data_IF_517690833452
#
_entry.id   IF_517690833452
#
_cell.length_a   1.000
_cell.length_b   1.000
_cell.length_c   1.000
_cell.angle_alpha   90.00
_cell.angle_beta   90.00
_cell.angle_gamma   90.00
#
_symmetry.space_group_name_H-M   'P 1'
#
loop_
_entity.id
_entity.type
_entity.pdbx_description
1 polymer ?
#
# COMPACT_ATOMS: atom_id res chain seq x y z
N UNK A 1 -55.13 5.73 -25.30
CA UNK A 1 -54.06 6.34 -23.86
C UNK A 1 -53.44 5.03 -23.77
N UNK A 2 -53.78 3.88 -23.72
CA UNK A 2 -53.46 2.47 -23.38
C UNK A 2 -52.48 2.10 -24.51
N UNK A 3 -51.97 2.17 -25.23
CA UNK A 3 -51.91 1.86 -26.38
C UNK A 3 -50.45 3.02 -26.67
N UNK A 4 -50.10 4.26 -26.51
CA UNK A 4 -49.25 4.91 -25.91
C UNK A 4 -48.76 4.95 -24.73
N UNK A 5 -49.69 4.35 -23.68
CA UNK A 5 -48.48 4.23 -22.54
C UNK A 5 -47.89 2.99 -22.82
N UNK A 6 -47.62 1.90 -23.27
CA UNK A 6 -47.30 0.39 -23.49
C UNK A 6 -46.18 1.35 -24.79
N UNK A 7 -46.58 2.27 -25.80
CA UNK A 7 -45.19 2.23 -26.68
C UNK A 7 -43.88 2.97 -25.76
N UNK A 8 -44.65 4.07 -24.92
CA UNK A 8 -43.82 5.01 -23.90
C UNK A 8 -42.71 3.31 -23.21
N UNK A 9 -43.35 2.62 -22.22
CA UNK A 9 -42.55 1.43 -21.97
C UNK A 9 -41.75 0.84 -22.70
N UNK A 10 -41.92 0.27 -23.65
CA UNK A 10 -41.53 -0.21 -24.51
C UNK A 10 -40.13 0.79 -24.86
N UNK A 11 -40.27 2.25 -25.14
CA UNK A 11 -39.02 2.70 -25.71
C UNK A 11 -38.53 2.71 -24.54
N UNK A 12 -38.80 3.10 -23.04
CA UNK A 12 -37.78 3.11 -21.58
C UNK A 12 -37.40 1.73 -21.51
N UNK A 13 -37.51 1.01 -22.02
CA UNK A 13 -36.98 -0.82 -21.53
C UNK A 13 -36.14 -1.02 -22.58
N UNK A 14 -36.01 -0.25 -23.78
CA UNK A 14 -35.25 -0.88 -25.01
C UNK A 14 -34.26 0.30 -24.51
N UNK A 15 -34.46 1.82 -24.62
CA UNK A 15 -33.54 2.65 -24.20
C UNK A 15 -32.32 2.32 -22.32
N UNK A 16 -33.08 1.74 -21.45
CA UNK A 16 -32.01 0.85 -20.54
C UNK A 16 -31.46 -0.41 -21.03
N UNK A 17 -32.16 -1.25 -21.81
CA UNK A 17 -31.20 -2.04 -22.43
C UNK A 17 -30.23 -1.75 -23.24
N UNK A 18 -30.45 -0.69 -23.70
CA UNK A 18 -29.20 -0.16 -24.72
C UNK A 18 -27.84 0.35 -23.70
N UNK A 19 -28.63 0.96 -22.63
CA UNK A 19 -27.62 1.69 -21.40
C UNK A 19 -26.96 1.04 -21.14
N UNK A 20 -27.57 0.11 -20.87
CA UNK A 20 -26.78 -1.51 -20.04
C UNK A 20 -25.76 -2.14 -21.05
N UNK A 21 -26.39 -2.32 -22.24
CA UNK A 21 -25.70 -3.13 -23.20
C UNK A 21 -24.25 -2.09 -23.63
N UNK A 22 -24.11 -1.13 -23.48
CA UNK A 22 -23.18 -0.01 -23.54
C UNK A 22 -22.55 0.14 -22.40
N UNK A 23 -23.24 -0.16 -21.67
CA UNK A 23 -21.93 0.31 -20.28
C UNK A 23 -20.45 0.20 -20.57
N UNK A 24 -19.33 0.58 -20.32
CA UNK A 24 -17.92 0.01 -20.12
C UNK A 24 -18.08 -0.85 -18.42
N UNK A 25 -17.03 -1.50 -19.19
CA UNK A 25 -16.51 -2.84 -18.05
C UNK A 25 -15.17 -2.61 -18.25
N UNK A 26 -14.77 -1.98 -17.56
CA UNK A 26 -13.07 -1.66 -17.10
C UNK A 26 -12.13 -2.58 -15.91
N UNK A 27 -12.00 -3.43 -16.54
CA UNK A 27 -11.19 -4.64 -15.63
C UNK A 27 -9.91 -4.58 -15.13
N UNK A 28 -10.16 -3.00 -14.62
CA UNK A 28 -8.70 -2.47 -14.04
C UNK A 28 -8.62 -0.94 -14.78
N UNK A 29 -8.12 -0.30 -14.14
CA UNK A 29 -7.88 1.60 -14.32
C UNK A 29 -6.46 1.23 -15.42
N UNK A 30 -6.33 2.06 -16.40
CA UNK A 30 -4.91 2.82 -16.73
C UNK A 30 -3.81 2.93 -16.22
N UNK A 31 -2.70 2.53 -16.30
CA UNK A 31 -1.35 3.06 -15.76
C UNK A 31 -0.48 3.96 -16.44
N UNK A 32 0.12 5.05 -16.40
CA UNK A 32 1.24 5.68 -17.45
C UNK A 32 1.76 4.98 -16.85
N UNK A 33 3.02 4.52 -17.78
CA UNK A 33 4.82 4.32 -17.55
C UNK A 33 5.76 4.62 -18.38
N UNK A 34 6.76 4.44 -17.38
CA UNK A 34 8.33 5.25 -18.00
C UNK A 34 8.44 4.25 -19.61
N UNK A 35 8.91 4.89 -20.01
CA UNK A 35 9.45 4.03 -21.08
C UNK A 35 10.89 3.29 -21.43
N UNK A 36 11.67 3.79 -20.13
CA UNK A 36 12.40 3.09 -19.62
C UNK A 36 12.17 1.98 -18.96
N UNK A 37 12.61 0.80 -18.86
CA UNK A 37 12.83 -0.07 -17.89
C UNK A 37 12.88 0.31 -16.56
N UNK A 38 12.66 -0.36 -15.43
CA UNK A 38 12.67 -0.27 -14.02
C UNK A 38 14.36 -1.24 -14.00
N UNK A 39 15.31 -0.32 -13.77
CA UNK A 39 16.80 -0.89 -13.42
C UNK A 39 17.15 -0.41 -11.74
N UNK A 40 16.99 -2.14 -11.15
CA UNK A 40 17.35 -1.87 -9.96
C UNK A 40 18.86 -2.11 -9.06
N UNK A 41 19.07 -1.23 -8.46
CA UNK A 41 19.90 -1.45 -8.00
C UNK A 41 20.86 -0.22 -6.64
N UNK A 42 21.67 -0.80 -5.75
CA UNK A 42 22.32 0.06 -4.80
C UNK A 42 22.40 1.70 -4.95
N UNK A 43 21.83 2.68 -4.25
CA UNK A 43 22.18 3.94 -4.31
C UNK A 43 23.74 3.76 -4.19
N UNK A 44 24.43 5.08 -4.91
CA UNK A 44 25.70 5.37 -4.15
C UNK A 44 25.76 5.69 -2.89
N UNK A 45 27.05 5.16 -2.15
CA UNK A 45 26.71 5.29 -0.52
C UNK A 45 26.62 6.98 -0.22
N UNK A 46 27.28 7.80 -1.14
CA UNK A 46 27.15 9.30 -0.91
C UNK A 46 26.13 9.63 -0.98
N UNK A 47 25.11 9.10 -1.73
CA UNK A 47 23.15 9.23 -1.84
C UNK A 47 22.60 8.84 -0.44
N UNK A 48 22.59 7.40 -0.47
CA UNK A 48 22.31 6.67 0.55
C UNK A 48 22.73 5.75 1.09
N UNK A 49 22.61 5.44 2.70
CA UNK A 49 23.03 3.73 2.52
C UNK A 49 21.73 2.63 2.83
N UNK A 50 22.16 1.92 2.48
CA UNK A 50 20.93 0.71 2.41
C UNK A 50 21.63 -0.43 3.46
N UNK A 51 20.32 -0.56 4.27
CA UNK A 51 19.91 -1.97 4.76
C UNK A 51 19.25 -2.93 5.34
N UNK A 52 19.35 -3.45 5.33
CA UNK A 52 18.43 -5.18 5.06
C UNK A 52 19.05 -5.63 6.72
N UNK A 53 17.49 -6.47 7.42
CA UNK A 53 16.96 -6.80 8.49
C UNK A 53 17.18 -8.58 8.26
N UNK A 54 18.08 -9.28 9.30
CA UNK A 54 18.08 -10.69 9.30
C UNK A 54 18.18 -11.60 10.42
N UNK A 55 18.16 -13.23 10.43
CA UNK A 55 18.32 -13.44 11.32
C UNK A 55 19.57 -14.13 11.83
N UNK A 56 20.49 -13.57 12.62
CA UNK A 56 21.73 -13.85 13.40
C UNK A 56 21.78 -15.24 13.93
N UNK A 57 23.61 -15.71 13.74
CA UNK A 57 23.60 -16.79 13.91
C UNK A 57 22.89 -16.97 15.90
N UNK A 58 22.74 -16.48 16.77
CA UNK A 58 21.62 -16.57 17.99
C UNK A 58 20.54 -16.47 17.41
N UNK A 59 19.71 -16.34 16.81
CA UNK A 59 18.40 -16.70 16.27
C UNK A 59 17.81 -15.15 16.08
N UNK A 60 18.69 -13.89 16.56
CA UNK A 60 18.01 -12.35 16.91
C UNK A 60 17.82 -11.53 15.97
N UNK A 61 17.47 -10.65 15.68
CA UNK A 61 17.34 -9.65 14.75
C UNK A 61 18.58 -9.23 14.44
N UNK A 62 19.45 -8.81 13.53
CA UNK A 62 20.45 -8.20 13.47
C UNK A 62 20.20 -7.26 11.94
N UNK A 63 21.10 -6.13 11.64
CA UNK A 63 21.27 -5.39 10.80
C UNK A 63 22.29 -5.62 9.27
N UNK A 64 22.39 -5.59 8.56
CA UNK A 64 23.20 -5.28 7.58
C UNK A 64 23.28 -4.18 6.80
N UNK A 65 24.60 -3.98 6.41
CA UNK A 65 24.98 -3.06 5.81
C UNK A 65 25.41 -3.85 4.27
N UNK A 66 24.28 -3.53 3.40
CA UNK A 66 23.95 -4.38 2.31
C UNK A 66 25.30 -3.37 0.82
N UNK A 67 25.78 -3.97 1.02
CA UNK A 67 27.01 -4.07 -0.76
C UNK A 67 26.78 -4.43 -1.79
N UNK A 68 26.20 -5.34 -1.86
CA UNK A 68 25.71 -5.82 -3.27
C UNK A 68 24.46 -6.78 -3.19
N UNK A 69 23.34 -7.29 -4.11
CA UNK A 69 22.85 -7.98 -4.30
C UNK A 69 21.87 -8.86 -5.71
N UNK A 70 21.83 -9.70 -6.41
CA UNK A 70 20.78 -10.53 -6.67
C UNK A 70 19.29 -10.53 -6.54
N UNK A 71 18.92 -11.17 -7.55
CA UNK A 71 17.15 -11.77 -7.69
C UNK A 71 17.77 -12.82 -6.47
N UNK A 72 18.36 -13.82 -5.99
CA UNK A 72 18.85 -15.05 -4.91
C UNK A 72 19.39 -14.04 -3.70
N UNK A 73 20.85 -13.40 -3.80
CA UNK A 73 20.91 -13.46 -2.28
C UNK A 73 21.04 -11.93 -2.29
N UNK A 74 22.11 -11.61 -0.74
CA UNK A 74 22.26 -10.04 -0.28
C UNK A 74 23.82 -10.71 0.34
N UNK A 75 24.28 -9.47 -0.43
CA UNK A 75 25.60 -9.66 0.33
C UNK A 75 26.13 -8.16 1.18
N UNK A 76 26.47 -8.40 2.52
CA UNK A 76 26.62 -6.83 3.07
C UNK A 76 27.90 -7.19 4.31
N UNK A 77 27.54 -6.09 5.16
CA UNK A 77 28.80 -6.26 6.65
C UNK A 77 27.51 -6.34 7.05
N UNK A 78 27.59 -6.92 8.51
CA UNK A 78 27.03 -6.91 9.80
C UNK A 78 27.61 -6.02 10.60
N UNK A 79 26.15 -4.84 10.79
CA UNK A 79 26.80 -3.77 11.63
C UNK A 79 27.76 -3.60 12.78
N UNK A 80 26.97 -4.91 13.68
CA UNK A 80 27.72 -5.65 14.76
C UNK A 80 29.38 -5.90 14.30
N UNK A 81 29.80 -5.86 13.11
CA UNK A 81 31.26 -6.15 12.90
C UNK A 81 31.74 -4.65 12.89
N UNK A 82 31.08 -3.73 12.41
CA UNK A 82 31.94 -2.31 12.70
C UNK A 82 31.47 -1.69 13.85
N UNK A 83 31.10 -2.62 15.01
CA UNK A 83 30.98 -1.76 16.23
C UNK A 83 29.67 -1.36 16.66
N UNK A 84 28.51 -1.87 15.64
CA UNK A 84 27.37 -0.85 16.12
C UNK A 84 26.52 -1.87 17.30
N UNK A 85 25.70 -1.39 18.07
CA UNK A 85 24.83 -1.98 18.99
C UNK A 85 23.98 -2.89 17.73
N UNK A 86 23.70 -4.04 18.84
CA UNK A 86 23.25 -5.28 18.38
C UNK A 86 21.20 -4.63 18.95
N UNK A 87 20.86 -3.67 18.18
CA UNK A 87 19.46 -3.44 19.11
C UNK A 87 18.05 -4.12 18.30
N UNK A 88 18.39 -4.35 16.76
CA UNK A 88 17.70 -5.22 16.13
C UNK A 88 16.84 -4.38 15.27
N UNK A 89 17.06 -3.15 16.09
CA UNK A 89 16.59 -1.82 15.04
C UNK A 89 17.50 -1.12 14.70
N UNK A 90 17.59 -1.47 12.75
CA UNK A 90 18.43 -0.93 11.89
C UNK A 90 18.85 0.83 12.51
N UNK A 91 18.06 1.80 12.19
CA UNK A 91 18.29 2.77 12.56
C UNK A 91 19.01 3.35 13.72
N UNK A 92 18.55 2.30 14.65
CA UNK A 92 19.22 2.70 16.16
C UNK A 92 20.56 1.97 16.30
N UNK A 93 20.87 1.10 15.50
CA UNK A 93 21.98 0.38 15.34
C UNK A 93 23.07 1.16 14.31
N UNK A 94 22.46 1.71 13.00
CA UNK A 94 23.47 2.45 12.56
C UNK A 94 23.55 4.00 13.31
N UNK A 95 22.67 4.44 13.91
CA UNK A 95 22.78 5.48 14.66
C UNK A 95 24.11 5.60 15.64
N UNK A 96 24.54 4.00 16.63
CA UNK A 96 25.20 3.87 17.14
C UNK A 96 26.91 3.84 16.64
N UNK A 97 26.60 4.32 15.26
CA UNK A 97 28.34 4.01 14.93
C UNK A 97 28.74 5.14 14.65
N UNK A 98 29.75 5.75 14.58
CA UNK A 98 30.51 6.39 13.79
C UNK A 98 30.13 6.63 12.74
N UNK A 99 29.94 7.92 11.70
CA UNK A 99 29.64 8.13 10.72
C UNK A 99 30.75 7.22 9.74
N UNK A 100 29.73 6.49 8.72
CA UNK A 100 30.29 5.52 7.81
C UNK A 100 30.68 6.11 6.65
N UNK A 101 31.71 5.96 5.75
CA UNK A 101 32.15 6.68 5.04
C UNK A 101 31.09 6.76 3.45
N UNK A 102 31.38 7.48 2.43
CA UNK A 102 30.65 7.91 1.79
C UNK A 102 30.77 7.03 0.61
N UNK A 103 32.06 6.39 0.89
CA UNK A 103 32.61 5.32 -0.44
C UNK A 103 32.81 4.10 -0.03
N UNK A 104 32.08 2.99 -0.48
CA UNK A 104 31.92 1.60 -0.45
C UNK A 104 33.81 1.23 -0.39
N UNK A 105 34.30 1.57 -1.23
CA UNK A 105 35.53 1.57 -1.31
C UNK A 105 36.39 1.83 0.13
N UNK A 106 36.11 3.08 0.64
CA UNK A 106 36.44 3.28 2.02
C UNK A 106 35.85 2.39 3.41
N UNK A 107 34.82 1.36 3.15
CA UNK A 107 34.53 0.82 3.97
C UNK A 107 35.37 -0.15 5.01
N UNK A 108 35.77 -0.16 5.86
CA UNK A 108 36.58 -0.71 7.04
C UNK A 108 36.71 -2.40 6.51
N UNK A 109 37.64 -2.99 6.65
CA UNK A 109 38.11 -4.46 5.85
C UNK A 109 37.12 -4.81 7.13
N UNK A 110 36.17 -5.72 6.91
CA UNK A 110 35.11 -6.47 8.24
C UNK A 110 34.59 -7.91 7.00
N UNK A 111 34.15 -8.63 8.03
CA UNK A 111 33.74 -10.09 7.02
C UNK A 111 32.35 -9.39 6.90
N UNK A 112 32.21 -9.91 5.63
CA UNK A 112 30.93 -9.98 4.67
C UNK A 112 30.19 -11.23 5.03
N UNK A 113 28.61 -11.17 4.97
CA UNK A 113 28.05 -11.78 4.45
C UNK A 113 27.37 -12.13 3.70
N UNK A 114 26.64 -13.50 3.00
CA UNK A 114 25.88 -13.68 1.92
C UNK A 114 24.77 -14.06 2.42
N UNK A 115 23.60 -13.78 2.40
CA UNK A 115 22.33 -14.15 3.07
C UNK A 115 21.26 -14.26 1.44
N UNK A 116 20.44 -15.69 1.81
CA UNK A 116 19.57 -16.02 0.56
C UNK A 116 18.21 -14.78 1.01
N UNK A 117 17.88 -14.24 -0.45
CA UNK A 117 17.17 -12.91 -0.38
C UNK A 117 15.96 -12.83 0.32
N UNK A 118 15.48 -14.43 0.20
CA UNK A 118 14.54 -14.44 0.37
C UNK A 118 14.19 -14.86 2.47
N UNK A 119 15.75 -14.98 2.72
CA UNK A 119 15.72 -15.14 4.10
C UNK A 119 15.73 -13.63 4.79
N UNK A 120 15.25 -12.28 4.37
CA UNK A 120 15.36 -11.46 5.20
C UNK A 120 14.47 -11.08 5.49
N UNK A 121 14.10 -10.40 6.57
CA UNK A 121 13.14 -9.99 7.59
C UNK A 121 12.60 -8.51 7.28
N UNK A 122 11.52 -7.84 7.62
CA UNK A 122 10.43 -6.96 6.93
C UNK A 122 11.29 -5.34 7.07
N UNK A 123 10.98 -4.90 6.46
CA UNK A 123 12.10 -3.59 6.64
C UNK A 123 10.97 -2.41 7.33
N UNK A 124 9.94 -2.98 7.55
CA UNK A 124 8.68 -2.01 8.40
C UNK A 124 9.63 -2.52 10.04
N UNK A 125 9.12 -1.47 10.65
CA UNK A 125 9.11 -2.04 12.46
C UNK A 125 7.83 -2.84 12.88
N UNK A 126 8.54 -3.72 13.45
CA UNK A 126 7.99 -4.46 14.60
C UNK A 126 6.42 -4.20 15.12
N UNK A 127 5.90 -2.96 15.16
CA UNK A 127 4.29 -2.93 15.71
C UNK A 127 3.28 -3.23 15.06
N UNK A 128 2.15 -2.95 15.30
CA UNK A 128 0.81 -3.37 14.63
C UNK A 128 0.23 -2.50 14.31
N UNK A 129 0.55 -1.17 14.81
CA UNK A 129 -0.42 0.05 13.84
C UNK A 129 0.63 0.61 13.10
N UNK A 130 0.11 1.12 12.00
CA UNK A 130 0.73 1.77 10.23
C UNK A 130 -0.26 2.97 10.41
N UNK A 131 0.11 4.06 9.71
CA UNK A 131 0.17 4.83 8.96
C UNK A 131 -0.67 4.81 7.21
N UNK A 132 -1.64 4.72 7.35
CA UNK A 132 -1.88 4.38 5.67
C UNK A 132 -2.43 5.73 5.28
N UNK A 133 -2.31 5.70 3.89
CA UNK A 133 -2.52 7.51 3.45
C UNK A 133 -3.21 7.06 1.99
N UNK A 134 -4.79 7.17 1.92
CA UNK A 134 -5.22 7.24 0.93
C UNK A 134 -5.07 8.36 -0.09
N UNK A 135 -5.02 8.13 -1.81
CA UNK A 135 -5.28 9.80 -2.54
C UNK A 135 -4.44 10.51 -2.62
N UNK A 136 -2.77 10.37 -2.16
CA UNK A 136 -1.68 10.88 -2.05
C UNK A 136 -1.06 10.99 -3.48
N UNK A 137 -1.69 10.03 -4.61
CA UNK A 137 -0.62 10.62 -6.08
C UNK A 137 -2.38 11.14 -6.66
N UNK A 138 -2.26 12.16 -7.49
CA UNK A 138 -3.45 12.65 -8.50
C UNK A 138 -4.41 12.17 -9.52
N UNK A 139 -3.29 11.18 -9.90
CA UNK A 139 -3.93 10.18 -11.11
C UNK A 139 -5.02 9.00 -9.94
N UNK A 140 -4.57 8.72 -8.99
CA UNK A 140 -5.19 7.93 -8.15
C UNK A 140 -6.82 8.25 -7.36
N UNK A 141 -6.49 9.42 -7.39
CA UNK A 141 -7.10 10.61 -6.40
C UNK A 141 -8.25 10.61 -7.56
N UNK A 142 -8.31 10.84 -8.96
CA UNK A 142 -9.49 10.94 -10.05
C UNK A 142 -9.90 9.49 -9.86
N UNK A 143 -9.00 8.78 -10.35
CA UNK A 143 -9.60 7.41 -10.05
C UNK A 143 -10.68 6.63 -9.08
N UNK A 144 -10.40 7.39 -7.83
CA UNK A 144 -11.08 7.41 -6.56
C UNK A 144 -12.21 8.41 -6.36
N UNK A 145 -11.87 9.53 -7.03
CA UNK A 145 -13.03 10.46 -7.15
C UNK A 145 -12.84 11.08 -5.88
N UNK A 146 -11.63 11.32 -5.48
CA UNK A 146 -11.40 12.17 -4.26
C UNK A 146 -10.75 13.69 -4.70
N UNK A 147 -10.93 14.61 -3.44
CA UNK A 147 -10.66 15.57 -3.49
C UNK A 147 -9.55 16.06 -2.81
N UNK A 148 -8.82 15.32 -1.95
CA UNK A 148 -8.34 15.27 -0.74
C UNK A 148 -7.60 13.84 -0.28
N UNK A 149 -6.08 14.70 0.06
CA UNK A 149 -5.23 13.26 1.02
C UNK A 149 -5.90 12.81 2.41
N UNK A 150 -6.25 11.84 2.56
CA UNK A 150 -6.53 11.32 3.86
C UNK A 150 -5.59 10.46 4.36
N UNK A 151 -6.00 9.70 5.63
CA UNK A 151 -5.31 8.49 6.70
C UNK A 151 -6.16 7.84 7.39
N UNK A 152 -5.31 7.05 7.86
CA UNK A 152 -6.36 5.92 8.47
C UNK A 152 -5.29 4.91 9.12
N UNK A 153 -5.30 4.21 10.53
CA UNK A 153 -4.60 3.47 10.89
C UNK A 153 -4.70 1.97 10.20
N UNK A 154 -3.76 1.77 9.65
CA UNK A 154 -3.74 0.00 9.30
C UNK A 154 -3.04 -0.96 10.09
N UNK A 155 -3.56 -1.53 10.22
CA UNK A 155 -3.69 -2.82 11.56
C UNK A 155 -3.14 -4.22 10.88
N UNK A 156 -1.69 -4.65 11.78
CA UNK A 156 -1.78 -6.08 11.10
C UNK A 156 0.54 -5.74 11.57
N UNK A 157 1.07 -6.85 11.51
CA UNK A 157 2.21 -7.23 11.62
C UNK A 157 2.70 -7.60 10.21
N UNK A 158 4.05 -6.62 9.67
CA UNK A 158 4.67 -6.59 8.25
C UNK A 158 4.64 -7.80 8.29
N UNK A 159 4.60 -8.35 6.63
CA UNK A 159 5.29 -9.84 6.03
C UNK A 159 7.14 -9.36 5.15
N UNK A 160 7.88 -10.51 5.30
CA UNK A 160 8.98 -9.79 4.25
C UNK A 160 8.47 -9.61 3.18
N UNK A 161 9.46 -9.07 2.20
CA UNK A 161 9.07 -9.43 0.59
C UNK A 161 9.56 -10.72 -0.07
N UNK A 162 9.22 -11.71 0.11
CA UNK A 162 8.84 -12.70 -0.03
C UNK A 162 7.63 -13.47 1.44
N UNK A 163 6.33 -13.33 0.33
CA UNK A 163 5.04 -13.49 1.24
C UNK A 163 4.40 -14.19 0.17
N UNK A 164 3.45 -14.78 1.38
CA UNK A 164 1.97 -15.48 0.28
C UNK A 164 0.92 -14.55 1.15
N UNK A 165 0.13 -14.25 0.44
CA UNK A 165 -1.56 -13.74 0.88
C UNK A 165 -2.77 -14.73 0.85
N UNK A 166 -3.64 -15.12 1.09
CA UNK A 166 -4.78 -16.08 1.27
C UNK A 166 -5.86 -15.37 0.72
N UNK A 167 -5.90 -15.50 -0.43
CA UNK A 167 -7.26 -14.61 -1.44
C UNK A 167 -8.27 -15.45 -0.48
N UNK A 168 -8.97 -14.89 0.10
CA UNK A 168 -11.13 -15.53 0.84
C UNK A 168 -11.86 -15.37 0.16
N UNK A 169 -12.57 -16.64 -0.02
CA UNK A 169 -13.93 -16.67 -1.20
C UNK A 169 -14.45 -15.35 -1.10
N UNK A 170 -14.94 -14.97 -1.68
CA UNK A 170 -16.04 -13.88 -2.26
C UNK A 170 -14.68 -12.08 -1.53
N UNK A 171 -13.40 -12.28 -1.12
CA UNK A 171 -13.00 -11.09 -1.59
C UNK A 171 -12.93 -10.53 -2.78
N UNK A 172 -12.82 -8.93 -3.16
CA UNK A 172 -12.31 -8.67 -4.13
C UNK A 172 -10.91 -8.07 -3.76
N UNK A 173 -9.92 -8.81 -3.41
CA UNK A 173 -8.60 -8.78 -3.57
C UNK A 173 -7.34 -7.98 -4.68
N UNK A 174 -6.85 -6.72 -3.95
CA UNK A 174 -6.31 -5.72 -5.19
C UNK A 174 -4.92 -5.50 -4.04
N UNK A 175 -4.47 -5.01 -5.26
CA UNK A 175 -2.78 -4.63 -4.87
C UNK A 175 -2.75 -2.96 -4.58
N UNK A 176 -1.20 -2.74 -3.74
CA UNK A 176 -0.92 -1.06 -3.76
C UNK A 176 0.53 -1.04 -3.65
N UNK A 177 1.48 -0.61 -4.27
CA UNK A 177 2.64 -0.58 -4.59
C UNK A 177 3.11 1.24 -3.54
N UNK A 178 3.55 1.26 -2.68
CA UNK A 178 3.93 2.52 -1.93
C UNK A 178 5.52 2.56 -1.69
N UNK A 179 5.58 3.54 -1.12
CA UNK A 179 7.04 4.35 -0.77
C UNK A 179 6.51 4.17 1.15
N UNK A 180 7.47 3.65 1.89
CA UNK A 180 6.81 4.13 3.07
C UNK A 180 8.46 4.97 3.97
N UNK A 181 8.05 5.17 5.25
CA UNK A 181 8.90 5.95 6.07
C UNK A 181 8.37 5.29 6.88
N UNK A 182 9.73 5.12 8.06
CA UNK A 182 10.37 4.52 9.36
C UNK A 182 11.66 5.58 10.17
N UNK A 183 11.26 5.47 11.27
CA UNK A 183 12.15 6.54 12.01
C UNK A 183 12.86 6.12 13.17
N UNK A 184 13.91 6.73 13.88
CA UNK A 184 15.27 5.90 15.11
C UNK A 184 14.48 5.84 16.41
N UNK A 185 13.36 6.97 16.51
CA UNK A 185 12.68 7.78 17.70
C UNK A 185 11.01 8.20 17.34
N UNK A 186 10.43 8.08 18.00
CA UNK A 186 8.64 8.54 18.01
C UNK A 186 9.53 10.52 17.74
N UNK A 187 8.17 10.26 16.42
CA UNK A 187 7.77 11.65 16.07
C UNK A 187 6.53 12.48 16.66
N UNK A 188 6.49 13.04 17.98
CA UNK A 188 5.48 13.88 18.88
C UNK A 188 4.93 15.51 17.78
N UNK A 189 6.11 16.04 17.58
CA UNK A 189 6.53 17.48 16.17
C UNK A 189 6.71 16.91 15.10
N UNK A 190 7.25 18.05 14.27
CA UNK A 190 7.72 18.14 12.91
C UNK A 190 8.61 18.85 13.67
N UNK A 191 9.65 19.58 14.26
CA UNK A 191 10.48 19.22 15.38
C UNK A 191 11.41 17.57 15.31
N UNK A 192 10.80 16.72 15.89
CA UNK A 192 10.92 15.70 15.65
C UNK A 192 11.10 14.82 14.74
N UNK A 193 10.20 15.04 13.93
CA UNK A 193 10.39 14.96 12.35
C UNK A 193 11.92 14.89 11.84
N UNK A 194 12.01 16.37 11.76
CA UNK A 194 13.51 16.79 11.27
C UNK A 194 14.35 16.28 11.77
N UNK A 195 14.28 16.20 12.65
CA UNK A 195 15.71 15.65 13.65
C UNK A 195 16.13 14.31 13.41
N UNK A 196 14.90 13.18 13.44
CA UNK A 196 14.94 11.80 12.73
C UNK A 196 15.68 11.49 11.74
N UNK A 197 16.34 10.28 12.54
CA UNK A 197 16.53 9.76 11.39
C UNK A 197 15.60 8.88 10.38
N UNK A 198 15.87 9.29 9.12
CA UNK A 198 14.74 8.33 8.28
C UNK A 198 15.19 7.69 7.38
N UNK A 199 14.39 6.27 7.33
CA UNK A 199 14.71 5.19 7.04
C UNK A 199 13.51 4.78 5.55
N UNK A 200 13.62 4.81 4.08
CA UNK A 200 12.48 4.86 3.33
C UNK A 200 12.53 2.95 2.94
N UNK A 201 11.42 2.43 2.70
CA UNK A 201 11.28 1.34 2.34
C UNK A 201 10.44 1.03 1.46
N UNK A 202 10.22 -0.21 0.40
CA UNK A 202 9.17 -0.66 -0.44
C UNK A 202 7.60 -1.39 0.52
N UNK A 203 6.96 -0.78 0.21
CA UNK A 203 5.76 -2.07 1.06
C UNK A 203 4.50 -2.22 -0.21
N UNK A 204 3.42 -3.05 0.31
CA UNK A 204 2.79 -2.97 0.20
C UNK A 204 0.85 -2.87 0.36
N UNK A 205 0.48 -2.01 0.08
CA UNK A 205 -0.95 -2.06 0.52
C UNK A 205 -1.98 -3.24 0.31
N UNK A 206 -2.30 -4.27 0.43
CA UNK A 206 -3.34 -5.24 -0.13
C UNK A 206 -4.56 -4.62 0.63
N UNK A 207 -5.23 -4.77 -0.41
CA UNK A 207 -6.86 -4.44 0.00
C UNK A 207 -8.20 -5.21 -0.59
N UNK A 208 -8.76 -4.96 0.51
CA UNK A 208 -10.07 -6.30 0.07
C UNK A 208 -10.93 -4.73 -0.13
N UNK A 209 -11.11 -4.89 -1.64
CA UNK A 209 -12.47 -3.68 -1.95
C UNK A 209 -13.71 -4.23 -1.32
N UNK A 210 -14.22 -5.46 -1.34
CA UNK A 210 -15.64 -5.28 -0.49
C UNK A 210 -15.61 -4.18 0.55
N UNK A 211 -14.71 -4.55 1.77
CA UNK A 211 -15.33 -4.12 2.58
C UNK A 211 -14.94 -2.24 2.61
N UNK A 212 -14.31 -1.51 1.08
CA UNK A 212 -14.15 -0.51 0.61
C UNK A 212 -15.63 -0.07 0.37
N UNK A 213 -16.61 -0.85 -0.33
CA UNK A 213 -17.84 -0.89 -1.30
C UNK A 213 -18.64 -0.82 0.12
N UNK A 214 -18.85 -1.81 1.17
CA UNK A 214 -19.44 -2.01 2.10
C UNK A 214 -19.83 -0.48 2.69
N UNK A 215 -18.55 -0.69 3.25
CA UNK A 215 -18.32 0.34 4.78
C UNK A 215 -17.77 2.28 4.67
N UNK A 216 -17.31 2.32 3.17
CA UNK A 216 -16.31 3.66 2.90
C UNK A 216 -17.86 4.44 2.53
N UNK A 217 -17.66 5.97 3.01
CA UNK A 217 -18.60 7.19 3.00
C UNK A 217 -17.95 7.60 1.82
N UNK A 218 -18.53 7.04 0.46
CA UNK A 218 -18.61 7.77 -0.66
C UNK A 218 -18.16 9.68 -0.94
N UNK A 219 -19.45 10.51 -0.24
CA UNK A 219 -19.26 11.51 -0.09
C UNK A 219 -18.17 11.61 0.91
N UNK A 220 -17.88 11.28 1.57
CA UNK A 220 -16.42 11.72 2.67
C UNK A 220 -15.99 10.70 2.41
N UNK A 221 -14.90 10.37 1.54
CA UNK A 221 -13.34 9.48 1.89
C UNK A 221 -12.70 9.61 3.14
N UNK A 222 -12.30 11.35 3.22
CA UNK A 222 -11.43 11.66 4.20
C UNK A 222 -11.86 11.06 6.23
N UNK A 223 -13.41 10.68 5.92
CA UNK A 223 -13.52 10.28 7.06
C UNK A 223 -12.50 8.72 7.63
N UNK A 224 -11.72 8.27 6.42
CA UNK A 224 -11.16 7.22 6.12
C UNK A 224 -11.51 6.15 6.81
N UNK A 225 -13.51 5.84 7.21
CA UNK A 225 -14.15 4.95 7.66
C UNK A 225 -13.97 3.88 6.56
N UNK A 226 -13.91 2.70 7.29
CA UNK A 226 -14.03 1.40 6.23
C UNK A 226 -12.60 0.96 5.28
N UNK A 227 -11.84 1.96 5.82
CA UNK A 227 -10.05 1.52 5.36
C UNK A 227 -9.80 0.50 5.83
N UNK A 228 -9.86 0.90 7.21
CA UNK A 228 -8.73 0.11 8.23
C UNK A 228 -9.21 -1.26 7.97
N UNK A 229 -10.48 -1.55 8.32
CA UNK A 229 -10.82 -2.71 7.97
C UNK A 229 -10.39 -3.47 6.40
N UNK A 230 -10.63 -2.83 5.77
CA UNK A 230 -10.23 -3.29 4.45
C UNK A 230 -8.60 -4.00 3.83
N UNK A 231 -7.69 -2.99 4.67
CA UNK A 231 -6.58 -2.55 4.11
C UNK A 231 -5.53 -3.34 5.74
N UNK A 232 -6.47 -4.13 6.44
CA UNK A 232 -5.72 -4.52 8.01
C UNK A 232 -6.02 -6.52 7.75
N UNK A 233 -5.98 -6.72 6.86
CA UNK A 233 -6.22 -8.45 6.86
C UNK A 233 -4.90 -9.53 6.93
N UNK A 234 -4.86 -10.40 7.34
CA UNK A 234 -3.86 -11.07 7.58
C UNK A 234 -2.43 -10.99 5.94
N UNK A 235 -1.21 -10.92 6.16
CA UNK A 235 -0.60 -10.54 4.89
C UNK A 235 -0.67 -9.32 4.45
N UNK A 236 -1.48 -8.45 4.78
CA UNK A 236 -1.36 -7.32 3.90
C UNK A 236 -0.99 -6.04 3.79
N UNK A 237 0.68 -6.55 4.27
CA UNK A 237 1.62 -5.57 4.51
C UNK A 237 2.53 -6.11 4.30
N UNK A 238 3.16 -6.53 3.05
CA UNK A 238 4.67 -6.83 2.90
C UNK A 238 5.38 -5.81 2.76
N UNK A 239 7.24 -6.56 2.96
CA UNK A 239 7.66 -4.86 3.29
C UNK A 239 8.94 -4.93 2.75
N UNK A 240 9.67 -4.30 2.26
CA UNK A 240 11.29 -4.79 2.05
C UNK A 240 11.50 -4.65 0.94
N UNK A 241 13.04 -5.42 0.46
CA UNK A 241 13.45 -6.17 1.38
C UNK A 241 14.62 -5.02 2.51
N UNK A 242 14.56 -4.23 1.63
CA UNK A 242 15.80 -2.84 1.82
C UNK A 242 15.24 -1.65 2.62
N UNK A 243 15.94 -1.65 3.72
CA UNK A 243 16.03 -0.15 4.36
C UNK A 243 16.87 0.70 3.63
N UNK A 244 16.36 1.93 3.05
CA UNK A 244 17.51 2.56 2.43
C UNK A 244 17.41 4.29 3.90
N UNK A 245 18.33 4.74 3.51
CA UNK A 245 18.94 5.71 4.69
C UNK A 245 19.70 7.16 3.96
N UNK A 246 18.60 7.86 3.24
CA UNK A 246 19.63 8.70 2.55
C UNK A 246 20.10 9.94 3.00
N UNK A 247 20.85 10.49 2.80
CA UNK A 247 21.85 11.59 3.13
C UNK A 247 20.83 13.30 2.54
N UNK A 248 19.89 12.71 1.79
CA UNK A 248 18.70 13.89 1.60
C UNK A 248 17.59 13.23 1.18
N UNK A 249 16.74 12.72 2.28
CA UNK A 249 15.41 11.76 1.91
C UNK A 249 14.70 12.93 0.92
N UNK A 250 14.88 13.84 0.75
CA UNK A 250 13.89 14.70 0.09
C UNK A 250 13.48 14.15 -1.16
N UNK A 251 15.32 14.52 -2.01
CA UNK A 251 16.11 14.22 -3.13
C UNK A 251 15.44 12.64 -3.61
N UNK A 252 15.94 11.93 -2.63
CA UNK A 252 15.80 10.69 -2.72
C UNK A 252 14.44 9.93 -2.87
N UNK A 253 13.27 10.63 -2.20
CA UNK A 253 12.13 10.02 -2.23
C UNK A 253 11.37 10.23 -3.78
N UNK A 254 11.72 11.71 -3.88
CA UNK A 254 11.20 12.32 -5.30
C UNK A 254 11.85 11.57 -6.32
N UNK A 255 13.19 11.09 -6.54
CA UNK A 255 13.36 10.31 -7.68
C UNK A 255 12.71 8.80 -7.41
N UNK A 256 12.89 8.10 -6.22
CA UNK A 256 12.65 7.05 -6.02
C UNK A 256 11.39 6.72 -6.97
N UNK A 257 11.53 5.29 -7.60
CA UNK A 257 10.61 4.55 -8.94
C UNK A 257 10.07 4.15 -8.19
N UNK A 258 8.65 3.62 -8.12
CA UNK A 258 8.55 1.75 -7.64
C UNK A 258 7.30 1.88 -8.85
N UNK A 259 6.94 0.65 -8.74
CA UNK A 259 6.13 -0.25 -10.11
C UNK A 259 5.42 -1.49 -9.67
N UNK A 260 4.81 -2.10 -10.09
CA UNK A 260 3.82 -3.24 -9.82
C UNK A 260 3.54 -3.72 -11.41
N UNK A 261 3.88 -5.23 -11.34
CA UNK A 261 3.34 -5.75 -12.03
C UNK A 261 2.77 -7.89 -11.64
N UNK A 262 1.57 -7.88 -12.03
CA UNK A 262 0.95 -8.76 -11.64
C UNK A 262 0.75 -10.19 -13.12
N UNK A 263 1.49 -11.29 -12.33
CA UNK A 263 1.69 -12.92 -13.23
C UNK A 263 2.97 -12.06 -14.67
N UNK A 264 3.42 -10.89 -14.48
CA UNK A 264 4.54 -10.35 -15.44
C UNK A 264 3.64 -9.24 -16.05
N UNK A 265 2.60 -9.01 -16.16
CA UNK A 265 2.18 -8.06 -16.76
C UNK A 265 2.22 -6.83 -16.05
N UNK A 266 2.33 -5.53 -16.27
CA UNK A 266 2.97 -3.94 -16.10
C UNK A 266 1.05 -3.55 -15.50
N UNK A 267 1.05 -3.26 -14.43
CA UNK A 267 0.10 -2.37 -13.83
C UNK A 267 -0.11 -1.14 -12.85
N UNK A 268 1.16 -0.57 -12.35
CA UNK A 268 1.51 0.58 -11.87
C UNK A 268 3.22 0.87 -12.00
N UNK A 269 3.17 2.34 -12.13
CA UNK A 269 4.36 2.58 -12.49
C UNK A 269 4.42 4.21 -12.01
N UNK A 270 4.98 4.79 -10.81
CA UNK A 270 5.52 6.05 -10.45
C UNK A 270 6.36 6.58 -9.52
N UNK A 271 6.88 7.59 -9.70
CA UNK A 271 7.78 8.29 -9.00
C UNK A 271 7.42 8.69 -7.43
N UNK A 272 7.61 8.75 -6.40
CA UNK A 272 7.90 9.77 -5.08
C UNK A 272 7.23 11.23 -5.55
N UNK A 273 8.43 11.66 -6.20
CA UNK A 273 8.12 12.91 -6.55
C UNK A 273 6.26 13.51 -7.33
N UNK A 274 5.75 12.41 -7.83
CA UNK A 274 4.24 12.16 -7.67
C UNK A 274 3.31 12.84 -6.91
N UNK A 275 3.95 12.72 -5.69
CA UNK A 275 2.85 12.33 -4.27
C UNK A 275 2.55 14.42 -4.17
N UNK A 276 1.70 13.93 -3.94
CA UNK A 276 0.44 15.45 -3.40
C UNK A 276 1.27 16.18 -2.25
N UNK A 277 1.46 15.46 -1.35
CA UNK A 277 2.08 15.67 -0.27
C UNK A 277 3.42 14.61 -0.05
N UNK A 278 4.22 15.26 0.48
CA UNK A 278 5.29 15.10 0.46
C UNK A 278 5.51 14.04 2.20
N UNK A 279 6.42 13.18 2.58
CA UNK A 279 6.23 12.68 4.41
C UNK A 279 6.48 13.44 5.25
N UNK A 280 7.17 14.75 4.91
CA UNK A 280 6.72 15.82 6.42
C UNK A 280 5.60 16.23 6.36
N UNK A 281 4.85 16.51 5.15
CA UNK A 281 3.20 17.15 5.32
C UNK A 281 2.65 15.74 5.39
N UNK A 282 2.61 14.65 5.23
CA UNK A 282 2.07 13.37 5.86
C UNK A 282 2.38 13.36 7.20
N UNK A 283 3.72 13.74 8.02
CA UNK A 283 3.76 13.57 9.11
C UNK A 283 2.89 14.71 10.23
N UNK A 284 2.86 15.79 9.39
CA UNK A 284 1.85 16.87 9.52
C UNK A 284 0.56 16.84 9.77
N UNK A 285 0.55 16.18 9.19
CA UNK A 285 -1.00 15.94 8.82
C UNK A 285 -1.72 14.75 10.05
N UNK A 286 -0.66 13.78 9.73
CA UNK A 286 -0.83 12.38 10.90
C UNK A 286 -1.20 13.77 12.23
N UNK A 287 -0.28 14.02 12.39
CA UNK A 287 0.14 14.62 14.02
C UNK A 287 -1.33 15.29 14.18
N UNK A 288 -2.08 16.01 12.92
CA UNK A 288 -3.22 16.57 13.57
C UNK A 288 -4.59 16.12 13.49
N UNK A 289 -4.33 14.76 13.23
CA UNK A 289 -5.65 13.82 13.29
C UNK A 289 -5.34 12.79 14.38
N UNK A 290 -4.57 13.00 15.25
CA UNK A 290 -4.60 11.86 16.41
C UNK A 290 -5.21 11.92 17.62
N UNK A 291 -6.38 12.99 17.69
CA UNK A 291 -6.84 13.56 19.03
C UNK A 291 -8.19 12.66 19.00
N UNK A 292 -8.90 12.38 18.17
CA UNK A 292 -10.19 11.59 18.24
C UNK A 292 -10.06 9.88 17.99
N UNK A 293 -10.75 8.90 18.11
CA UNK A 293 -10.50 7.90 18.37
C UNK A 293 -12.24 7.74 16.89
N UNK A 294 -11.85 7.76 15.38
CA UNK A 294 -13.02 8.24 14.90
C UNK A 294 -12.83 7.00 13.17
N UNK A 295 -11.86 6.02 13.44
CA UNK A 295 -11.72 5.15 12.59
C UNK A 295 -12.13 3.89 12.78
N UNK A 296 -12.94 3.34 11.99
CA UNK A 296 -13.86 2.06 12.64
C UNK A 296 -12.77 0.86 11.90
N UNK A 297 -12.47 0.31 12.64
CA UNK A 297 -12.18 -1.03 13.03
C UNK A 297 -12.59 -2.38 13.61
N UNK A 298 -12.84 -3.71 12.96
CA UNK A 298 -13.60 -4.79 13.79
C UNK A 298 -14.98 -4.25 14.45
N UNK A 299 -15.35 -3.07 13.71
CA UNK A 299 -16.87 -2.68 15.06
C UNK A 299 -16.09 -2.00 16.37
N UNK A 300 -14.83 -1.34 16.81
CA UNK A 300 -14.99 -0.39 17.25
C UNK A 300 -14.01 0.73 16.72
N UNK A 301 -14.31 2.36 17.34
CA UNK A 301 -13.47 3.23 16.92
C UNK A 301 -12.33 3.21 17.30
N UNK A 302 -11.28 3.76 16.71
CA UNK A 302 -9.62 3.95 16.77
C UNK A 302 -8.84 5.06 16.87
N UNK A 303 -8.28 5.29 17.25
CA UNK A 303 -7.23 6.87 16.74
C UNK A 303 -6.18 6.43 16.03
N UNK A 304 -5.48 7.50 15.27
CA UNK A 304 -4.51 7.31 13.77
C UNK A 304 -3.73 6.54 14.46
N UNK A 305 -3.35 7.56 15.70
CA UNK A 305 -2.44 6.46 16.16
C UNK A 305 -2.65 6.26 18.05
N UNK A 306 -2.07 5.23 18.28
CA UNK A 306 -2.51 4.92 20.06
C UNK A 306 -2.10 5.71 20.94
N UNK A 307 -1.02 6.40 20.87
CA UNK A 307 -0.08 7.40 21.42
C UNK A 307 -0.03 8.80 21.02
N UNK A 308 -0.64 9.12 20.05
CA UNK A 308 -0.84 10.77 19.89
C UNK A 308 0.52 11.31 19.32
N UNK A 309 1.05 10.41 18.78
CA UNK A 309 2.33 10.20 17.93
C UNK A 309 2.59 9.41 16.94
N UNK A 310 3.83 9.29 15.94
CA UNK A 310 4.36 8.49 14.74
C UNK A 310 5.00 7.59 16.19
N UNK A 311 4.92 6.45 16.52
CA UNK A 311 6.04 5.82 17.44
C UNK A 311 7.41 5.25 16.62
N UNK A 312 8.17 4.95 17.08
CA UNK A 312 9.36 4.18 16.28
C UNK A 312 8.99 3.13 15.58
N UNK A 313 8.02 2.21 16.06
CA UNK A 313 7.54 1.02 16.28
C UNK A 313 6.43 1.45 15.30
N UNK A 314 5.90 2.53 14.02
CA UNK A 314 5.02 2.43 13.24
C UNK A 314 5.57 3.02 11.96
N UNK A 315 4.60 2.67 11.08
CA UNK A 315 5.48 3.19 9.78
C UNK A 315 4.30 4.27 8.54
N UNK A 316 5.11 5.46 8.43
CA UNK A 316 4.44 6.20 7.91
C UNK A 316 4.18 5.87 6.09
N UNK A 317 3.11 5.29 5.80
CA UNK A 317 2.08 4.99 4.40
C UNK A 317 2.65 6.38 3.13
N UNK A 318 3.14 6.27 2.06
CA UNK A 318 2.68 6.94 0.98
C UNK A 318 1.03 7.57 0.25
N UNK A 319 0.76 6.06 0.36
CA UNK A 319 -0.60 6.16 -0.37
C UNK A 319 0.03 5.52 -2.21
N UNK A 320 -0.73 5.03 -2.92
CA UNK A 320 -0.33 4.36 -4.00
C UNK A 320 -0.71 5.47 -5.17
N UNK A 321 -0.39 5.06 -6.36
CA UNK A 321 -0.41 5.46 -7.50
C UNK A 321 -1.21 5.12 -8.46
N UNK A 322 -2.18 5.43 -9.45
CA UNK A 322 -2.98 5.02 -10.32
C UNK A 322 -2.89 3.54 -10.65
N UNK A 323 -3.71 2.64 -11.39
CA UNK A 323 -3.27 1.59 -11.69
C UNK A 323 -4.02 0.13 -11.04
N UNK A 324 -4.62 0.68 -10.09
CA UNK A 324 -5.29 -0.32 -9.13
C UNK A 324 -6.17 -1.40 -9.92
N UNK A 325 -6.71 -2.51 -9.52
CA UNK A 325 -8.16 -3.37 -10.12
C UNK A 325 -9.16 -2.56 -9.76
N UNK A 326 -9.32 -2.12 -8.82
CA UNK A 326 -10.81 -1.48 -8.71
C UNK A 326 -11.08 -0.40 -9.12
N UNK A 327 -12.30 -0.17 -9.74
CA UNK A 327 -13.01 0.87 -10.23
C UNK A 327 -14.61 1.11 -9.82
N UNK A 328 -14.83 2.57 -10.00
CA UNK A 328 -16.22 2.74 -9.08
C UNK A 328 -17.50 1.89 -10.38
N UNK A 329 -18.47 1.83 -9.73
CA UNK A 329 -19.48 0.71 -9.95
C UNK A 329 -19.93 1.66 -11.38
N UNK A 330 -20.15 0.52 -12.34
CA UNK A 330 -20.75 1.46 -13.62
C UNK A 330 -21.95 1.68 -13.88
N UNK A 331 -22.67 1.96 -14.84
CA UNK A 331 -23.79 2.32 -15.51
C UNK A 331 -24.48 0.84 -15.48
N UNK A 332 -24.20 -0.05 -15.81
CA UNK A 332 -24.60 -1.66 -15.91
C UNK A 332 -24.91 -1.63 -14.51
N UNK A 333 -23.89 -1.56 -13.69
CA UNK A 333 -23.96 -2.35 -12.36
C UNK A 333 -24.91 -1.24 -11.60
N UNK A 334 -25.43 0.37 -11.38
CA UNK A 334 -26.29 0.91 -11.29
C UNK A 334 -27.51 0.72 -11.46
N UNK A 335 -27.89 0.09 -13.39
CA UNK A 335 -28.96 -0.37 -13.64
C UNK A 335 -29.52 -1.52 -13.35
N UNK A 336 -28.83 -2.40 -12.75
CA UNK A 336 -28.86 -3.69 -12.47
C UNK A 336 -29.08 -4.00 -10.87
N UNK A 337 -28.67 -3.06 -9.84
CA UNK A 337 -29.17 -2.73 -8.44
C UNK A 337 -30.31 -2.25 -8.70
N UNK A 338 -31.01 -1.31 -9.61
CA UNK A 338 -32.26 -0.68 -9.69
C UNK A 338 -33.21 -1.44 -9.56
N UNK A 339 -32.55 -2.55 -10.59
CA UNK A 339 -33.70 -3.72 -11.12
C UNK A 339 -33.83 -4.56 -9.99
N UNK A 340 -32.48 -5.07 -9.13
CA UNK A 340 -32.64 -6.03 -8.14
C UNK A 340 -33.77 -5.33 -7.13
N UNK A 341 -33.56 -4.05 -6.84
CA UNK A 341 -34.22 -3.13 -5.52
C UNK A 341 -35.58 -3.32 -6.48
N UNK A 342 -36.35 -2.72 -7.53
CA UNK A 342 -37.55 -2.91 -7.50
C UNK A 342 -37.74 -4.57 -7.23
N UNK A 343 -37.28 -5.55 -7.95
CA UNK A 343 -37.59 -6.51 -7.73
C UNK A 343 -38.05 -7.60 -6.59
N UNK A 344 -36.97 -6.80 -5.22
CA UNK A 344 -37.22 -7.19 -3.65
C UNK A 344 -38.53 -5.83 -3.35
N UNK A 345 -39.24 -5.60 -3.93
CA UNK A 345 -40.24 -4.94 -3.29
C UNK A 345 -39.90 -3.37 -3.21
N UNK A 346 -39.08 -3.15 -3.72
CA UNK A 346 -38.58 -1.15 -3.75
C UNK A 346 -38.82 -0.58 -2.27
N UNK A 347 -39.62 0.27 -2.75
CA UNK A 347 -40.04 1.11 -1.33
C UNK A 347 -40.66 0.69 -0.20
N UNK A 348 -41.00 -0.66 -0.42
CA UNK A 348 -41.97 -1.24 0.21
C UNK A 348 -41.18 -2.80 0.78
N UNK A 349 -40.11 -2.93 0.32
CA UNK A 349 -38.98 -3.89 0.75
C UNK A 349 -38.11 -3.42 1.54
N UNK A 350 -37.38 -4.68 2.58
CA UNK A 350 -36.66 -4.29 3.20
C UNK A 350 -35.04 -4.00 2.96
N UNK A 351 -34.98 -4.22 1.76
CA UNK A 351 -33.83 -3.76 1.27
C UNK A 351 -33.34 -2.06 0.61
N UNK A 352 -32.40 -1.73 1.47
CA UNK A 352 -32.17 -0.13 0.30
C UNK A 352 -32.07 -0.27 -0.94
N UNK A 353 -32.03 0.80 -1.71
CA UNK A 353 -31.37 0.87 -3.07
C UNK A 353 -29.74 0.32 -3.54
N UNK A 354 -29.17 2.02 -2.29
CA UNK A 354 -27.72 1.97 -2.53
C UNK A 354 -27.39 0.77 -2.20
N UNK A 355 -27.77 -0.31 -0.98
CA UNK A 355 -27.39 -1.57 -0.40
C UNK A 355 -27.30 -2.38 -1.85
N UNK A 356 -28.49 -2.27 -2.48
CA UNK A 356 -28.84 -3.71 -4.07
C UNK A 356 -27.45 -3.14 -4.73
N UNK A 357 -27.67 -1.82 -4.79
CA UNK A 357 -26.11 -1.31 -6.39
C UNK A 357 -24.98 -2.00 -5.21
N UNK A 358 -24.79 -1.97 -4.32
CA UNK A 358 -23.30 -2.53 -4.24
C UNK A 358 -23.37 -3.75 -4.15
N UNK A 359 -24.16 -4.39 -3.31
CA UNK A 359 -24.20 -6.08 -3.68
C UNK A 359 -24.12 -6.44 -5.21
N UNK A 360 -24.78 -5.63 -5.87
CA UNK A 360 -24.46 -6.05 -7.31
C UNK A 360 -23.66 -5.81 -8.24
N UNK A 361 -22.88 -4.70 -7.99
CA UNK A 361 -21.58 -4.24 -8.26
C UNK A 361 -20.59 -5.63 -7.85
N UNK A 362 -20.03 -5.78 -6.47
CA UNK A 362 -19.80 -6.98 -6.11
C UNK A 362 -19.86 -7.72 -6.32
N UNK A 363 -21.19 -8.42 -6.57
CA UNK A 363 -21.44 -9.95 -6.70
C UNK A 363 -20.79 -10.13 -8.72
N UNK A 364 -21.42 -8.98 -9.56
CA UNK A 364 -20.53 -8.23 -11.16
C UNK A 364 -18.71 -8.69 -10.89
N UNK A 365 -18.29 -7.77 -10.32
CA UNK A 365 -16.62 -8.11 -9.78
C UNK A 365 -16.09 -9.26 -9.67
N UNK A 366 -16.97 -9.83 -8.60
CA UNK A 366 -16.57 -11.06 -8.50
C UNK A 366 -16.81 -12.07 -9.82
N UNK A 367 -18.15 -12.43 -10.29
CA UNK A 367 -17.90 -12.90 -11.53
C UNK A 367 -17.40 -12.87 -12.74
N UNK A 368 -16.68 -11.30 -12.84
CA UNK A 368 -15.93 -10.94 -13.71
C UNK A 368 -13.93 -11.36 -13.97
N UNK A 369 -13.68 -11.81 -12.46
CA UNK A 369 -12.65 -12.65 -12.09
C UNK A 369 -11.28 -12.46 -12.33
N UNK A 370 -11.15 -10.89 -12.58
CA UNK A 370 -10.01 -10.16 -12.99
C UNK A 370 -9.54 -9.56 -11.51
N UNK A 371 -10.00 -9.81 -9.75
CA UNK A 371 -9.17 -9.34 -8.85
C UNK A 371 -8.29 -10.73 -8.72
N UNK A 372 -6.98 -10.38 -7.54
CA UNK A 372 -6.38 -11.48 -7.34
C UNK A 372 -6.91 -12.83 -6.86
N UNK A 373 -6.31 -13.45 -7.36
CA UNK A 373 -7.22 -15.34 -7.48
C UNK A 373 -5.48 -15.91 -6.57
N UNK A 374 -5.71 -17.29 -6.25
CA UNK A 374 -4.96 -18.38 -6.21
C UNK A 374 -4.31 -18.59 -7.22
N UNK A 375 -3.04 -18.54 -6.68
CA UNK A 375 -1.89 -18.68 -8.53
C UNK A 375 -1.38 -17.54 -9.17
N UNK A 376 -2.04 -16.31 -8.67
CA UNK A 376 -1.58 -14.78 -9.24
C UNK A 376 -0.15 -14.47 -8.41
N UNK A 377 0.61 -13.76 -8.79
CA UNK A 377 1.50 -13.68 -8.55
C UNK A 377 2.03 -11.92 -8.67
N UNK A 378 2.20 -11.46 -7.40
CA UNK A 378 1.98 -9.68 -7.28
C UNK A 378 3.78 -9.43 -7.45
N UNK A 379 4.47 -8.85 -8.30
CA UNK A 379 5.40 -8.33 -7.96
C UNK A 379 5.45 -6.46 -7.80
N UNK A 380 6.13 -6.26 -6.63
CA UNK A 380 6.58 -4.41 -6.91
C UNK A 380 7.97 -4.49 -6.93
N UNK A 381 8.25 -3.69 -7.40
CA UNK A 381 9.77 -3.41 -8.09
C UNK A 381 10.44 -2.00 -7.30
N UNK A 382 11.40 -1.94 -7.39
CA UNK A 382 12.00 -0.40 -7.13
C UNK A 382 13.15 0.44 -7.92
N UNK A 383 13.47 1.12 -7.86
CA UNK A 383 15.15 1.62 -8.18
C UNK A 383 15.94 1.03 -7.39
N UNK A 384 15.71 1.68 -5.96
CA UNK A 384 16.69 1.24 -4.60
C UNK A 384 16.32 0.72 -3.82
N UNK A 385 14.78 0.34 -3.68
CA UNK A 385 14.38 -0.27 -2.48
C UNK A 385 14.55 -1.44 -2.52
N UNK A 386 14.77 -2.30 -3.80
CA UNK A 386 14.48 -3.23 -3.76
C UNK A 386 13.10 -4.09 -4.40
N UNK A 387 12.67 -5.31 -4.20
CA UNK A 387 11.66 -5.96 -4.88
C UNK A 387 10.79 -6.58 -3.86
N UNK A 388 9.29 -6.63 -3.85
CA UNK A 388 8.56 -7.38 -3.06
C UNK A 388 7.45 -9.10 -4.25
N UNK A 389 7.93 -9.62 -3.60
CA UNK A 389 6.90 -10.82 -3.94
C UNK A 389 5.68 -11.41 -3.65
N UNK A 390 5.02 -11.08 -3.78
CA UNK A 390 3.37 -11.71 -3.22
C UNK A 390 2.89 -12.99 -3.68
N UNK A 391 3.07 -14.44 -3.01
CA UNK A 391 2.45 -15.27 -3.82
C UNK A 391 0.53 -15.14 -3.53
N UNK A 392 -0.24 -15.12 -4.37
CA UNK A 392 -1.40 -15.30 -3.52
C UNK A 392 -2.01 -16.82 -3.82
N UNK A 393 -2.32 -17.34 -2.52
CA UNK A 393 -2.37 -19.00 -2.24
C UNK A 393 -4.24 -19.02 -2.07
N UNK A 394 -4.76 -20.04 -1.85
CA UNK A 394 -5.83 -20.10 -1.00
C UNK A 394 -6.06 -20.61 0.11
N UNK A 395 -6.88 -19.93 0.86
CA UNK A 395 -7.03 -20.14 1.85
C UNK A 395 -6.76 -21.17 2.91
#
# INVERSE_FOLDING_TARGET
MRKLLAALVALAAIGIAAAWATSPDPKGNLASFEEAALDPGLAPMREALTLARYRGADGRPATLLVTDFDATAVTGIPLAALGAAATGNPLRDLASLARLPDDAAALPAAPRVTLAYASLLPSAPGGRVHIGTGTNFPEHAAEANSGAVFQFPKFGTATPARATIAAQPGILLDYEVELCMRFDHDIASLADFDAALKGVFLCGDFTNRNALVELADPDNLDSGFGFSDAKSGPGHFPSGPFLVVPRDWKAFVADARMATSVNGAPRQDARGGEMVLDFRALAAKALGDMERPRFLYQGSFHPLAPQGKIAADMTLMAGTSEGVIFTPPTRGDMIEGVLAYLGSGGPMGEAGLVEAVKQRFIANELAGGHFLKPGDRVAHGSNHLGDIVVEVTAP
#
